data_IF_034453552807
#
_entry.id   IF_034453552807
#
_cell.length_a   1.000
_cell.length_b   1.000
_cell.length_c   1.000
_cell.angle_alpha   90.00
_cell.angle_beta   90.00
_cell.angle_gamma   90.00
#
_symmetry.space_group_name_H-M   'P 1'
#
loop_
_entity.id
_entity.type
_entity.pdbx_description
1 polymer ?
#
# COMPACT_ATOMS: atom_id res chain seq x y z
N UNK A 1 -4.38 26.61 -1.89
CA UNK A 1 -3.62 25.91 -1.28
C UNK A 1 -3.60 24.46 -1.78
N UNK A 2 -2.93 23.84 -2.84
CA UNK A 2 -2.70 22.83 -3.48
C UNK A 2 -1.78 21.78 -1.86
N UNK A 3 -2.43 20.42 -1.30
CA UNK A 3 -1.79 19.47 -0.61
C UNK A 3 -1.82 18.73 -1.97
N UNK A 4 0.28 18.72 -2.21
CA UNK A 4 0.66 18.19 -3.32
C UNK A 4 0.18 16.47 -2.46
N UNK A 5 -0.29 15.80 -3.35
CA UNK A 5 -0.26 14.15 -3.13
C UNK A 5 1.43 13.80 -3.38
N UNK A 6 1.95 13.50 -2.21
CA UNK A 6 2.98 12.65 -2.08
C UNK A 6 3.19 11.53 -2.51
N UNK A 7 3.48 11.20 -3.74
CA UNK A 7 3.83 9.82 -4.38
C UNK A 7 5.22 9.53 -3.99
N UNK A 8 5.45 8.66 -2.75
CA UNK A 8 6.32 7.92 -2.44
C UNK A 8 6.59 6.66 -3.44
N UNK A 9 7.29 7.68 -4.06
CA UNK A 9 8.51 6.78 -5.01
C UNK A 9 9.78 6.20 -4.61
N UNK A 10 9.31 4.50 -4.39
CA UNK A 10 10.50 3.78 -3.59
C UNK A 10 11.28 3.00 -4.81
N UNK A 11 12.36 2.85 -4.78
CA UNK A 11 13.00 1.46 -5.70
C UNK A 11 12.55 0.34 -5.54
N UNK A 12 12.51 -0.45 -6.68
CA UNK A 12 12.57 -1.61 -6.15
C UNK A 12 14.34 -2.28 -5.82
N UNK A 13 14.20 -3.24 -5.20
CA UNK A 13 15.69 -3.68 -4.82
C UNK A 13 16.09 -4.33 -6.00
N UNK A 14 17.22 -4.41 -7.01
CA UNK A 14 17.75 -5.67 -8.06
C UNK A 14 18.20 -6.96 -7.55
N UNK A 15 17.16 -7.67 -7.77
CA UNK A 15 18.07 -8.83 -7.68
C UNK A 15 18.79 -9.29 -8.19
N UNK A 16 20.18 -9.65 -7.60
CA UNK A 16 21.72 -10.24 -7.81
C UNK A 16 20.99 -11.71 -8.46
N UNK A 17 20.86 -12.24 -9.33
CA UNK A 17 20.75 -13.43 -9.47
C UNK A 17 22.20 -14.97 -8.93
N UNK A 18 21.55 -15.29 -7.89
CA UNK A 18 23.17 -16.57 -7.43
C UNK A 18 21.53 -17.81 -7.37
N UNK A 19 22.29 -18.94 -8.30
CA UNK A 19 21.75 -19.97 -8.70
C UNK A 19 22.27 -21.17 -7.53
N UNK A 20 21.03 -21.63 -7.06
CA UNK A 20 21.22 -22.96 -6.43
C UNK A 20 19.96 -23.32 -6.70
N UNK A 21 20.28 -25.04 -6.90
CA UNK A 21 18.71 -25.84 -7.41
C UNK A 21 18.45 -26.54 -5.68
N UNK A 22 17.27 -27.14 -5.86
CA UNK A 22 16.84 -27.70 -5.34
C UNK A 22 15.95 -27.64 -3.93
N UNK A 23 14.82 -27.88 -4.52
CA UNK A 23 14.00 -28.15 -3.39
C UNK A 23 12.63 -28.06 -3.93
N UNK A 24 11.58 -28.80 -3.77
CA UNK A 24 10.34 -28.89 -4.24
C UNK A 24 9.42 -28.61 -2.78
N UNK A 25 8.81 -27.40 -2.62
CA UNK A 25 7.67 -27.35 -2.11
C UNK A 25 6.69 -26.19 -2.58
N UNK A 26 5.63 -26.65 -3.56
CA UNK A 26 4.48 -25.66 -4.41
C UNK A 26 3.99 -25.49 -2.60
N UNK A 27 4.04 -24.14 -2.02
CA UNK A 27 2.78 -23.89 -0.95
C UNK A 27 2.17 -23.20 -2.11
N UNK A 28 0.44 -23.68 -2.48
CA UNK A 28 -0.45 -23.20 -3.16
C UNK A 28 -0.69 -21.94 -2.65
N UNK A 29 -0.20 -20.71 -3.13
CA UNK A 29 -0.80 -19.34 -3.01
C UNK A 29 -2.84 -19.61 -2.62
N UNK A 30 -3.38 -19.23 -1.63
CA UNK A 30 -4.44 -19.51 -1.95
C UNK A 30 -4.69 -17.98 -2.02
N UNK A 31 -4.94 -17.86 -3.75
CA UNK A 31 -5.77 -16.72 -4.82
C UNK A 31 -7.03 -16.59 -3.50
N UNK A 32 -7.17 -15.40 -2.48
CA UNK A 32 -8.23 -15.09 -2.24
C UNK A 32 -8.83 -14.55 -3.20
N UNK A 33 -10.77 -14.70 -3.74
CA UNK A 33 -11.44 -14.87 -3.97
C UNK A 33 -10.90 -12.68 -4.99
N UNK A 34 -11.21 -12.92 -5.97
CA UNK A 34 -10.87 -11.91 -7.18
C UNK A 34 -11.43 -10.67 -7.05
N UNK A 35 -11.21 -10.08 -5.38
CA UNK A 35 -12.09 -8.43 -5.00
C UNK A 35 -11.20 -7.60 -6.31
N UNK A 36 -11.01 -7.32 -7.15
CA UNK A 36 -11.26 -6.66 -8.27
C UNK A 36 -11.98 -5.99 -8.14
N UNK A 37 -11.75 -4.53 -7.87
CA UNK A 37 -12.50 -3.17 -8.33
C UNK A 37 -12.37 -2.12 -9.54
N UNK A 38 -13.18 -2.04 -10.53
CA UNK A 38 -12.85 -0.91 -11.14
C UNK A 38 -13.36 0.36 -10.74
N UNK A 39 -11.93 1.33 -10.86
CA UNK A 39 -12.29 2.44 -10.15
C UNK A 39 -11.72 3.66 -11.09
N UNK A 40 -11.78 4.77 -11.00
CA UNK A 40 -11.03 5.77 -11.80
C UNK A 40 -9.87 6.41 -11.08
N UNK A 41 -8.86 7.04 -11.57
CA UNK A 41 -7.35 7.26 -10.99
C UNK A 41 -6.62 8.26 -11.71
N UNK A 42 -6.01 8.85 -11.03
CA UNK A 42 -5.23 10.10 -11.75
C UNK A 42 -4.21 9.24 -13.06
N UNK A 43 -4.12 9.64 -14.17
CA UNK A 43 -3.03 9.10 -15.06
C UNK A 43 -1.90 8.62 -14.55
N UNK A 44 -1.20 9.14 -13.16
CA UNK A 44 0.28 9.32 -12.93
C UNK A 44 0.33 8.16 -12.22
N UNK A 45 -0.84 7.89 -11.74
CA UNK A 45 -0.94 6.20 -10.86
C UNK A 45 -1.79 5.08 -11.64
N UNK A 46 -1.67 4.91 -12.49
CA UNK A 46 -2.31 3.99 -13.84
C UNK A 46 -1.36 3.71 -14.07
N UNK A 47 -1.02 2.86 -13.99
CA UNK A 47 0.18 1.49 -13.87
C UNK A 47 0.27 0.58 -13.64
N UNK A 48 0.24 -0.60 -13.90
CA UNK A 48 0.39 -2.03 -13.77
C UNK A 48 1.34 -2.03 -12.57
N UNK A 49 0.89 -2.74 -11.15
CA UNK A 49 1.54 -2.82 -10.48
C UNK A 49 1.72 -1.93 -9.25
N UNK A 50 1.90 -0.46 -9.36
CA UNK A 50 1.32 0.84 -8.53
C UNK A 50 0.73 0.70 -7.59
N UNK A 51 1.28 1.11 -6.38
CA UNK A 51 0.37 1.18 -5.27
C UNK A 51 0.16 2.34 -4.72
N UNK A 52 -1.14 2.54 -3.94
CA UNK A 52 -1.60 4.00 -3.47
C UNK A 52 -2.16 3.86 -2.62
N UNK A 53 -2.28 4.88 -1.75
CA UNK A 53 -3.42 5.06 -0.43
C UNK A 53 -4.78 6.18 -1.16
N UNK A 54 -5.71 5.23 -0.78
CA UNK A 54 -6.87 6.10 -1.40
C UNK A 54 -7.29 7.14 -0.25
N UNK A 55 -7.40 8.50 -0.70
CA UNK A 55 -7.57 9.62 0.65
C UNK A 55 -9.11 10.06 0.41
N UNK A 56 -9.89 9.48 -0.30
CA UNK A 56 -11.39 9.98 -0.46
C UNK A 56 -11.51 11.06 -1.14
N UNK A 57 -12.53 11.61 -1.23
CA UNK A 57 -13.00 12.98 -1.86
C UNK A 57 -12.48 14.38 -1.62
N UNK A 58 -12.15 14.90 -2.67
CA UNK A 58 -11.66 16.71 -2.48
C UNK A 58 -12.78 17.32 -2.86
N UNK A 59 -12.40 18.39 -2.39
CA UNK A 59 -13.87 19.47 -2.82
C UNK A 59 -14.15 19.47 -4.29
N UNK A 60 -12.77 19.66 -4.80
CA UNK A 60 -12.88 19.64 -6.42
C UNK A 60 -13.93 18.66 -7.08
N UNK A 61 -14.40 17.38 -6.58
CA UNK A 61 -15.05 16.38 -6.90
C UNK A 61 -16.88 16.74 -6.79
N UNK A 62 -16.92 17.98 -5.94
CA UNK A 62 -18.36 17.88 -6.30
C UNK A 62 -18.98 18.33 -7.44
N UNK A 63 -20.15 17.97 -7.67
CA UNK A 63 -20.78 18.37 -9.33
C UNK A 63 -20.38 17.55 -10.66
N UNK A 64 -19.11 16.76 -10.15
CA UNK A 64 -18.22 16.04 -11.39
C UNK A 64 -18.93 14.82 -11.56
N UNK A 65 -19.20 14.55 -13.29
CA UNK A 65 -20.39 13.17 -13.46
C UNK A 65 -19.68 12.17 -13.17
N UNK A 66 -18.69 11.85 -12.94
CA UNK A 66 -17.51 10.52 -12.40
C UNK A 66 -17.19 10.42 -11.29
N UNK A 67 -18.34 11.19 -9.83
CA UNK A 67 -17.94 11.00 -8.55
C UNK A 67 -17.81 9.45 -8.17
N UNK A 68 -19.08 8.99 -8.84
CA UNK A 68 -19.48 7.84 -8.11
C UNK A 68 -18.79 6.62 -8.84
N UNK A 69 -17.99 6.79 -9.90
CA UNK A 69 -16.88 5.71 -10.24
C UNK A 69 -15.39 5.64 -9.80
N UNK A 70 -15.25 7.39 -8.77
CA UNK A 70 -13.94 7.91 -8.80
C UNK A 70 -13.92 7.45 -6.54
N UNK A 71 -15.28 7.41 -6.49
CA UNK A 71 -15.28 7.60 -4.89
C UNK A 71 -15.87 5.82 -4.24
N UNK A 72 -15.37 4.99 -5.26
CA UNK A 72 -16.04 3.52 -4.85
C UNK A 72 -15.40 2.70 -4.29
N UNK A 73 -13.78 3.46 -3.42
CA UNK A 73 -12.94 2.43 -2.82
C UNK A 73 -13.12 2.89 -1.17
N UNK A 74 -12.13 2.46 -0.58
CA UNK A 74 -12.41 3.20 1.32
C UNK A 74 -11.16 3.91 1.35
N UNK A 75 -11.58 4.87 1.94
CA UNK A 75 -10.99 5.68 2.48
C UNK A 75 -9.54 5.12 3.64
N UNK A 76 -8.20 5.59 3.22
CA UNK A 76 -7.49 4.91 3.78
C UNK A 76 -6.70 3.72 3.97
N UNK A 77 -7.47 3.57 3.05
CA UNK A 77 -6.98 1.71 2.33
C UNK A 77 -5.83 2.05 0.87
N UNK A 78 -4.84 0.81 1.30
CA UNK A 78 -3.89 0.57 0.40
C UNK A 78 -4.19 -0.49 -1.00
N UNK A 79 -4.13 0.47 -2.51
CA UNK A 79 -4.30 -0.55 -3.34
C UNK A 79 -3.31 -0.45 -4.09
N UNK A 80 -3.48 -1.84 -4.97
CA UNK A 80 -2.37 -2.24 -6.13
C UNK A 80 -3.23 -2.04 -7.77
N UNK A 81 -2.83 -1.52 -8.76
CA UNK A 81 -3.38 -1.42 -9.64
C UNK A 81 -2.98 -2.86 -10.67
N UNK A 82 -3.81 -3.64 -10.69
CA UNK A 82 -3.82 -4.74 -11.44
C UNK A 82 -4.39 -4.90 -13.07
N UNK A 83 -4.43 -4.13 -13.56
CA UNK A 83 -5.08 -3.90 -14.56
C UNK A 83 -5.32 -2.48 -15.04
N UNK A 84 -4.74 -2.42 -16.78
CA UNK A 84 -5.73 -0.97 -17.30
C UNK A 84 -6.67 -1.03 -17.86
N UNK A 85 -7.75 -0.97 -18.00
CA UNK A 85 -9.25 -1.39 -18.79
C UNK A 85 -8.60 -0.87 -20.29
N UNK A 86 -8.88 -1.90 -21.47
CA UNK A 86 -8.53 -1.72 -22.64
C UNK A 86 -9.99 -0.75 -23.10
N UNK A 87 -9.02 -0.01 -24.15
CA UNK A 87 -10.02 1.38 -24.49
C UNK A 87 -10.39 2.46 -22.95
N UNK A 88 -9.99 2.25 -22.63
CA UNK A 88 -9.51 3.28 -20.97
C UNK A 88 -9.57 4.73 -21.70
N UNK A 89 -10.27 5.82 -22.26
CA UNK A 89 -10.00 7.16 -22.32
C UNK A 89 -9.91 7.96 -21.21
N UNK A 90 -8.72 8.69 -21.32
CA UNK A 90 -8.50 9.78 -20.53
C UNK A 90 -10.11 10.40 -20.52
N UNK A 91 -10.29 10.95 -19.05
CA UNK A 91 -11.27 12.12 -18.98
C UNK A 91 -11.39 13.18 -18.08
N UNK A 92 -11.37 14.30 -18.05
CA UNK A 92 -11.26 15.44 -17.15
C UNK A 92 -11.53 15.11 -15.98
N UNK A 93 -10.32 16.02 -15.19
CA UNK A 93 -10.74 15.71 -14.09
C UNK A 93 -9.96 17.07 -12.94
N UNK A 94 -10.67 17.77 -12.39
CA UNK A 94 -10.42 18.79 -11.92
C UNK A 94 -9.41 18.86 -10.61
N UNK A 95 -9.31 17.63 -10.06
CA UNK A 95 -8.25 17.38 -9.25
C UNK A 95 -6.96 16.72 -9.51
N UNK A 96 -6.91 15.88 -10.74
CA UNK A 96 -5.68 15.08 -11.48
C UNK A 96 -5.38 15.95 -12.77
N UNK A 97 -4.23 16.98 -13.15
CA UNK A 97 -3.95 17.52 -13.53
C UNK A 97 -3.82 16.87 -15.01
N UNK A 98 -3.90 15.21 -14.98
CA UNK A 98 -3.45 15.03 -16.48
C UNK A 98 -4.75 14.13 -17.01
N UNK A 99 -6.09 14.39 -15.75
CA UNK A 99 -7.20 13.46 -15.91
C UNK A 99 -7.03 12.13 -15.52
N UNK A 100 -8.06 11.02 -15.72
CA UNK A 100 -8.18 10.21 -14.85
C UNK A 100 -8.52 9.21 -15.72
N UNK A 101 -8.11 7.82 -15.55
CA UNK A 101 -8.20 6.52 -16.11
C UNK A 101 -8.85 5.13 -15.65
N UNK A 102 -9.72 4.42 -16.10
CA UNK A 102 -10.35 3.25 -15.25
C UNK A 102 -9.28 2.42 -15.60
N UNK A 103 -9.04 1.77 -14.22
CA UNK A 103 -7.98 0.54 -13.95
C UNK A 103 -9.32 -0.12 -13.35
N UNK A 104 -8.35 -1.37 -12.68
CA UNK A 104 -8.53 -2.47 -12.06
C UNK A 104 -7.24 -2.74 -11.31
N UNK A 105 -7.95 -2.55 -9.96
CA UNK A 105 -7.40 -2.35 -8.51
C UNK A 105 -7.78 -3.64 -7.15
N UNK A 106 -6.86 -4.16 -6.61
CA UNK A 106 -7.16 -4.90 -5.54
C UNK A 106 -6.48 -3.93 -4.42
N UNK A 107 -6.93 -4.08 -3.17
CA UNK A 107 -6.41 -4.02 -1.67
C UNK A 107 -5.31 -4.72 -1.74
N UNK A 108 -4.00 -3.96 -1.20
CA UNK A 108 -2.76 -4.35 -1.08
C UNK A 108 -2.02 -4.62 0.34
N UNK A 109 -1.73 -5.39 0.84
CA UNK A 109 -1.14 -5.45 2.05
C UNK A 109 0.05 -4.39 2.32
N UNK A 110 -0.06 -3.89 3.77
CA UNK A 110 0.82 -3.08 4.26
C UNK A 110 2.36 -3.59 5.28
N UNK A 111 3.25 -3.45 4.38
CA UNK A 111 4.23 -3.89 5.24
C UNK A 111 4.49 -2.66 6.01
N UNK A 112 5.16 -3.04 7.58
CA UNK A 112 5.09 -2.06 8.82
C UNK A 112 5.62 -3.35 9.61
N UNK A 113 6.61 -2.00 10.35
CA UNK A 113 7.11 -2.52 11.70
C UNK A 113 6.51 -2.36 12.95
N UNK A 114 6.01 -3.34 13.49
CA UNK A 114 5.39 -3.89 14.73
C UNK A 114 7.12 -4.11 16.23
N UNK A 115 5.48 -4.24 17.34
CA UNK A 115 6.82 -4.48 18.42
C UNK A 115 7.35 -6.26 18.26
N UNK A 116 8.41 -6.57 18.62
CA UNK A 116 9.28 -7.80 18.05
C UNK A 116 8.23 -9.38 19.03
N UNK A 117 7.54 -8.91 19.91
CA UNK A 117 7.22 -9.60 20.91
C UNK A 117 5.44 -9.94 20.59
N UNK A 118 5.12 -9.39 18.90
CA UNK A 118 3.68 -9.50 18.71
C UNK A 118 3.65 -10.27 17.11
N UNK A 119 5.08 -9.95 16.78
CA UNK A 119 5.21 -10.06 15.50
C UNK A 119 5.57 -11.76 14.74
N UNK A 120 3.71 -12.32 15.13
CA UNK A 120 3.83 -13.70 14.23
C UNK A 120 2.74 -13.67 13.36
N UNK A 121 2.85 -14.40 12.43
CA UNK A 121 1.83 -14.45 11.39
C UNK A 121 0.65 -15.31 12.06
N UNK A 122 -0.67 -14.75 11.21
CA UNK A 122 -1.86 -14.88 12.04
C UNK A 122 -2.25 -14.12 13.32
N UNK A 123 -1.42 -13.52 14.17
CA UNK A 123 -2.05 -12.79 15.12
C UNK A 123 -2.00 -11.16 14.80
N UNK A 124 -2.63 -10.37 15.76
CA UNK A 124 -3.04 -9.26 15.48
C UNK A 124 -2.28 -8.20 16.04
N UNK A 125 -1.38 -7.40 15.33
CA UNK A 125 -0.37 -5.95 15.95
C UNK A 125 -0.95 -5.00 15.64
N UNK A 126 -0.74 -3.82 16.32
CA UNK A 126 -0.79 -2.52 15.67
C UNK A 126 0.83 -1.98 15.77
N UNK A 127 0.91 -1.12 15.18
CA UNK A 127 1.64 -0.07 15.04
C UNK A 127 2.97 0.51 16.15
N UNK A 128 3.76 0.28 16.36
CA UNK A 128 4.62 0.82 17.38
C UNK A 128 4.72 2.08 18.02
N UNK A 129 3.78 2.76 17.28
CA UNK A 129 3.50 4.13 17.62
C UNK A 129 4.38 5.54 16.63
N UNK A 130 4.14 6.47 16.89
CA UNK A 130 4.71 7.34 16.24
C UNK A 130 6.01 7.71 16.31
N UNK A 131 6.86 7.87 15.17
CA UNK A 131 8.10 7.70 15.06
C UNK A 131 8.28 9.26 14.48
N UNK A 132 9.13 10.14 15.08
CA UNK A 132 9.69 11.57 14.97
C UNK A 132 11.25 11.56 13.71
N UNK A 133 12.00 10.14 13.87
CA UNK A 133 13.24 10.16 12.78
C UNK A 133 12.88 9.94 11.79
N UNK A 134 12.26 11.09 10.80
CA UNK A 134 12.17 11.22 9.33
C UNK A 134 13.76 10.82 8.23
N UNK A 135 14.36 10.92 8.91
CA UNK A 135 15.67 10.58 8.19
C UNK A 135 16.27 9.07 8.43
N UNK A 136 15.15 8.35 9.43
CA UNK A 136 15.68 6.93 9.36
C UNK A 136 14.96 6.04 8.52
N UNK A 137 15.95 5.16 7.40
CA UNK A 137 15.67 3.80 6.76
C UNK A 137 14.31 2.98 6.99
N UNK A 138 14.32 2.79 8.26
CA UNK A 138 12.48 2.73 8.76
C UNK A 138 11.72 3.34 8.94
N UNK A 139 11.77 4.45 8.62
CA UNK A 139 10.74 5.36 8.78
C UNK A 139 9.39 5.23 8.34
N UNK A 140 9.31 4.82 6.82
CA UNK A 140 8.02 4.82 6.13
C UNK A 140 7.63 3.10 6.49
N UNK A 141 8.47 2.69 6.96
CA UNK A 141 7.75 1.21 7.88
C UNK A 141 7.00 1.24 9.49
N UNK A 142 7.71 2.23 10.07
CA UNK A 142 7.11 2.70 11.85
C UNK A 142 5.81 3.70 11.27
N UNK A 143 5.51 4.38 10.09
CA UNK A 143 4.61 5.59 9.49
C UNK A 143 4.58 5.00 8.48
N UNK A 144 3.99 3.78 8.51
CA UNK A 144 3.23 3.84 7.12
C UNK A 144 2.12 4.26 6.24
N UNK A 145 2.20 4.53 5.05
CA UNK A 145 0.68 4.89 4.61
C UNK A 145 -0.06 3.80 4.22
N UNK A 146 -1.50 3.89 4.98
CA UNK A 146 -2.38 3.09 4.61
C UNK A 146 -2.52 2.29 6.16
N UNK A 147 -1.88 2.95 7.36
CA UNK A 147 -2.12 2.07 8.74
C UNK A 147 -2.43 3.11 10.07
N UNK A 148 -3.32 2.90 10.37
CA UNK A 148 -2.97 3.85 11.84
C UNK A 148 -2.36 3.40 13.16
N UNK A 149 -2.47 3.99 13.66
CA UNK A 149 -1.34 3.65 15.29
C UNK A 149 -2.73 3.18 15.80
N UNK A 150 -3.98 3.41 15.97
CA UNK A 150 -4.69 2.95 17.01
C UNK A 150 -5.58 1.70 16.15
N UNK A 151 -5.21 1.12 15.03
CA UNK A 151 -5.68 0.05 14.57
C UNK A 151 -4.62 -1.41 14.83
N UNK A 152 -5.54 -2.29 15.33
CA UNK A 152 -5.08 -3.79 15.41
C UNK A 152 -5.34 -4.65 13.74
N UNK A 153 -4.26 -4.96 13.13
CA UNK A 153 -4.28 -5.72 11.74
C UNK A 153 -3.51 -7.06 12.40
N UNK A 154 -4.23 -7.85 10.83
CA UNK A 154 -3.69 -9.50 11.01
C UNK A 154 -2.49 -9.81 10.14
N UNK A 155 -1.20 -9.76 11.02
CA UNK A 155 0.00 -10.14 10.52
C UNK A 155 -0.30 -11.54 9.08
N UNK A 156 -0.01 -11.21 8.02
CA UNK A 156 0.04 -12.18 6.91
C UNK A 156 1.51 -12.93 6.77
N UNK A 157 2.43 -12.21 7.20
CA UNK A 157 3.71 -12.89 7.16
C UNK A 157 4.58 -11.76 7.51
N UNK A 158 5.70 -12.60 8.10
CA UNK A 158 6.68 -11.97 8.98
C UNK A 158 7.90 -11.74 7.59
N UNK A 159 8.61 -10.87 7.79
CA UNK A 159 9.76 -10.15 6.84
C UNK A 159 10.89 -10.50 6.90
N UNK A 160 11.00 -9.96 8.26
CA UNK A 160 12.23 -10.45 9.52
C UNK A 160 12.62 -8.93 10.05
N UNK A 161 14.37 -8.67 9.89
CA UNK A 161 14.65 -7.33 11.01
C UNK A 161 14.47 -6.28 10.05
N UNK A 162 14.14 -4.87 10.39
CA UNK A 162 14.03 -3.85 10.09
C UNK A 162 14.98 -3.37 9.06
N UNK A 163 14.74 -2.50 8.51
CA UNK A 163 16.00 -1.72 7.80
C UNK A 163 17.55 -0.93 8.48
N UNK A 164 16.77 -0.84 10.19
CA UNK A 164 17.78 -0.03 10.50
C UNK A 164 18.47 -1.30 11.31
N UNK A 165 19.92 -0.97 12.05
CA UNK A 165 20.58 -1.41 12.72
C UNK A 165 19.83 -1.32 13.96
N UNK A 166 19.50 -0.28 14.82
CA UNK A 166 19.16 0.42 15.83
C UNK A 166 18.61 1.47 15.35
N UNK A 167 17.33 1.12 16.32
CA UNK A 167 16.48 2.33 16.54
C UNK A 167 16.74 2.96 17.64
N UNK A 168 16.56 4.42 17.15
CA UNK A 168 16.82 5.70 18.02
C UNK A 168 16.29 5.69 19.43
N UNK A 169 14.66 5.36 19.47
CA UNK A 169 13.99 5.14 20.70
C UNK A 169 14.11 3.59 21.21
N UNK A 170 15.09 3.17 20.96
CA UNK A 170 15.30 1.96 22.32
C UNK A 170 14.08 1.16 21.30
N UNK A 171 12.73 0.97 20.81
CA UNK A 171 12.04 -0.62 20.11
C UNK A 171 12.58 -1.32 19.70
N UNK A 172 12.01 -2.36 20.22
CA UNK A 172 12.63 -3.87 19.64
C UNK A 172 11.49 -3.99 18.40
N UNK A 173 11.77 -4.00 17.38
CA UNK A 173 10.83 -4.25 16.14
C UNK A 173 11.17 -5.16 15.42
N UNK A 174 10.19 -5.98 14.28
CA UNK A 174 10.23 -6.83 13.36
C UNK A 174 9.56 -6.33 12.04
N UNK A 175 9.92 -5.92 11.02
CA UNK A 175 9.14 -6.04 9.78
C UNK A 175 8.45 -7.44 9.74
N UNK A 176 6.92 -6.56 9.30
CA UNK A 176 5.71 -7.95 9.02
C UNK A 176 5.21 -6.86 7.91
N UNK A 177 4.16 -7.95 7.05
CA UNK A 177 3.42 -7.63 6.14
C UNK A 177 1.79 -7.55 6.27
N UNK A 178 1.10 -6.49 7.02
CA UNK A 178 -0.35 -6.81 7.29
C UNK A 178 -0.91 -7.19 6.32
N UNK A 179 -1.98 -7.70 6.07
CA UNK A 179 -2.94 -8.19 5.60
C UNK A 179 -3.62 -7.29 5.33
N UNK A 180 -4.26 -7.36 3.09
CA UNK A 180 -4.88 -6.10 2.64
C UNK A 180 -6.46 -5.97 3.73
N UNK A 181 -6.66 -4.77 3.45
CA UNK A 181 -8.19 -4.89 3.69
C UNK A 181 -9.26 -4.91 3.19
N UNK A 182 -10.36 -6.09 3.42
CA UNK A 182 -11.09 -6.40 2.61
C UNK A 182 -12.50 -4.99 2.44
#
# INVERSE_FOLDING_TARGET
>A
MCLALRAAVRPSPERSADRREGGKLTAARRVAPDMTTVTLIGTRLADVGREFVYEGESADCEGCPYRGQCLNLSEGTRYRVTGIRENAQTLDCAVHDGGVRAVEVEPASVPANVPSKRAYAGSKASLAGPCPHTECPSHGYCVPDGADFDDERVIDQVLGEPPHETCALGRDLTLVEFRAEE
#
